data_IF_341520283337
#
_entry.id   IF_341520283337
#
_cell.length_a   1.000
_cell.length_b   1.000
_cell.length_c   1.000
_cell.angle_alpha   90.00
_cell.angle_beta   90.00
_cell.angle_gamma   90.00
#
_symmetry.space_group_name_H-M   'P 1'
#
loop_
_entity.id
_entity.type
_entity.pdbx_description
1 polymer ?
#
# COMPACT_ATOMS: atom_id res chain seq x y z
N UNK A 1 16.60 -9.19 8.10
CA UNK A 1 15.08 -9.23 7.88
C UNK A 1 14.87 -9.95 8.36
N UNK A 2 13.49 -10.15 8.61
CA UNK A 2 11.86 -11.41 8.93
C UNK A 2 10.83 -10.43 8.33
N UNK A 3 10.32 -12.11 7.62
CA UNK A 3 9.13 -11.22 6.82
C UNK A 3 8.42 -12.57 7.24
N UNK A 4 7.43 -11.87 7.64
CA UNK A 4 6.08 -12.98 7.94
C UNK A 4 4.61 -12.74 6.90
N UNK A 5 4.31 -13.75 6.18
CA UNK A 5 3.34 -13.41 5.49
C UNK A 5 1.78 -13.68 6.35
N UNK A 6 0.90 -12.30 6.31
CA UNK A 6 -0.15 -12.24 7.28
C UNK A 6 -1.11 -12.36 5.92
N UNK A 7 -1.16 -12.63 5.10
CA UNK A 7 -2.60 -12.33 4.35
C UNK A 7 -1.73 -12.79 2.97
N UNK A 8 -2.59 -13.47 2.24
CA UNK A 8 -2.56 -13.79 0.79
C UNK A 8 -3.83 -14.08 -0.31
N UNK A 9 -4.25 -13.32 -1.05
CA UNK A 9 -5.50 -14.08 -1.77
C UNK A 9 -5.29 -14.94 -2.79
N UNK A 10 -6.82 -15.43 -2.51
CA UNK A 10 -6.78 -16.84 -3.74
C UNK A 10 -7.37 -16.27 -5.06
N UNK A 11 -7.70 -15.16 -4.92
CA UNK A 11 -7.94 -14.91 -6.59
C UNK A 11 -7.71 -13.41 -7.15
N UNK A 12 -7.06 -12.57 -5.97
CA UNK A 12 -6.50 -11.49 -6.52
C UNK A 12 -4.80 -11.23 -6.33
N UNK A 13 -3.91 -10.84 -6.79
CA UNK A 13 -2.43 -11.21 -6.87
C UNK A 13 -1.86 -10.53 -5.75
N UNK A 14 -3.01 -10.19 -4.55
CA UNK A 14 -2.02 -9.52 -3.34
C UNK A 14 -1.47 -10.57 -2.08
N UNK A 15 -0.49 -9.67 -1.87
CA UNK A 15 0.15 -10.39 -0.34
C UNK A 15 0.36 -9.23 1.03
N UNK A 16 0.17 -9.46 2.00
CA UNK A 16 0.52 -8.51 2.55
C UNK A 16 1.62 -9.17 3.84
N UNK A 17 2.41 -8.39 4.08
CA UNK A 17 3.53 -9.08 5.12
C UNK A 17 3.98 -7.89 6.28
N UNK A 18 4.19 -8.98 7.30
CA UNK A 18 4.63 -7.89 8.77
C UNK A 18 6.47 -8.17 8.12
N UNK A 19 6.66 -6.75 8.33
CA UNK A 19 8.56 -7.16 8.27
C UNK A 19 8.71 -6.67 9.43
N UNK A 20 9.77 -7.00 10.20
CA UNK A 20 10.54 -6.53 11.10
C UNK A 20 12.61 -6.77 10.83
N UNK A 21 12.55 -5.28 10.66
CA UNK A 21 13.93 -4.95 10.98
C UNK A 21 14.64 -5.34 12.11
N UNK A 22 16.23 -5.70 11.58
CA UNK A 22 17.03 -5.68 12.91
C UNK A 22 17.27 -4.00 13.46
N UNK A 23 17.07 -4.09 14.53
CA UNK A 23 17.35 -3.01 15.35
C UNK A 23 18.52 -2.43 15.07
N UNK A 24 18.41 -1.22 14.80
CA UNK A 24 19.58 -0.20 15.49
C UNK A 24 19.55 0.60 15.90
N UNK A 25 20.41 1.33 16.41
CA UNK A 25 20.58 2.39 17.62
C UNK A 25 20.09 3.45 17.41
N UNK A 26 18.75 3.53 16.25
CA UNK A 26 18.13 4.47 15.41
C UNK A 26 16.52 4.13 15.17
N UNK A 27 16.35 2.98 15.15
CA UNK A 27 14.89 2.04 14.35
C UNK A 27 14.61 1.08 15.02
N UNK A 28 13.37 0.69 15.91
CA UNK A 28 13.24 -0.36 16.21
C UNK A 28 11.81 -0.49 15.09
N UNK A 29 12.27 -0.34 14.13
CA UNK A 29 11.06 -0.32 12.59
C UNK A 29 10.46 -1.58 12.12
N UNK A 30 9.07 -1.79 12.91
CA UNK A 30 8.54 -2.63 11.85
C UNK A 30 7.30 -2.10 11.22
N UNK A 31 6.77 -2.64 10.01
CA UNK A 31 6.47 -2.01 8.94
C UNK A 31 5.24 -3.07 8.34
N UNK A 32 4.35 -3.01 7.54
CA UNK A 32 3.39 -3.34 6.92
C UNK A 32 4.02 -3.72 5.42
N UNK A 33 4.08 -4.35 4.78
CA UNK A 33 4.51 -4.44 3.32
C UNK A 33 3.53 -5.11 2.30
N UNK A 34 3.03 -4.41 1.15
CA UNK A 34 2.25 -5.13 0.32
C UNK A 34 2.75 -4.93 -0.83
N UNK A 35 2.56 -6.35 -1.37
CA UNK A 35 3.16 -6.51 -2.89
C UNK A 35 1.74 -6.72 -3.98
N UNK A 36 1.95 -6.84 -5.18
CA UNK A 36 0.84 -6.75 -6.39
C UNK A 36 1.33 -7.45 -7.04
N UNK A 37 1.08 -8.68 -7.49
CA UNK A 37 1.42 -9.69 -8.47
C UNK A 37 3.48 -10.16 -8.67
N UNK A 38 3.13 -10.25 -7.00
CA UNK A 38 4.36 -10.71 -6.63
C UNK A 38 6.02 -9.25 -6.64
N UNK A 39 4.94 -7.99 -6.92
CA UNK A 39 6.42 -7.35 -7.06
C UNK A 39 5.88 -6.11 -5.35
N UNK A 40 6.93 -5.45 -4.92
CA UNK A 40 6.10 -4.62 -4.16
C UNK A 40 5.35 -3.39 -4.51
N UNK A 41 4.25 -3.12 -3.91
CA UNK A 41 3.26 -2.19 -4.00
C UNK A 41 3.66 -0.92 -3.28
N UNK A 42 3.47 0.23 -4.42
CA UNK A 42 4.18 1.48 -4.06
C UNK A 42 3.43 2.57 -4.11
N UNK A 43 2.86 3.84 -3.07
CA UNK A 43 1.94 4.92 -3.56
C UNK A 43 2.73 5.60 -4.22
N UNK A 44 2.69 6.82 -5.08
CA UNK A 44 3.46 7.73 -5.67
C UNK A 44 3.46 8.67 -4.91
N UNK A 45 4.50 9.55 -4.43
CA UNK A 45 4.30 10.70 -3.74
C UNK A 45 3.25 11.62 -4.21
N UNK A 46 2.96 11.95 -5.64
CA UNK A 46 2.61 12.90 -6.02
C UNK A 46 1.09 12.79 -5.65
N UNK A 47 0.56 11.65 -5.42
CA UNK A 47 -0.79 11.21 -4.87
C UNK A 47 -1.33 11.76 -3.59
N UNK A 48 -0.54 11.59 -2.46
CA UNK A 48 -0.84 12.74 -1.25
C UNK A 48 -0.06 14.05 -1.25
N UNK A 49 0.49 14.49 -2.31
CA UNK A 49 1.59 15.92 -2.12
C UNK A 49 2.89 15.48 -1.17
N UNK A 50 3.20 14.30 -0.96
CA UNK A 50 4.21 13.70 0.08
C UNK A 50 5.73 13.93 -0.69
N UNK A 51 6.57 13.84 0.34
CA UNK A 51 7.70 14.00 0.02
C UNK A 51 8.72 12.61 -0.21
N UNK A 52 8.10 12.03 -0.53
CA UNK A 52 8.17 10.55 -0.43
C UNK A 52 7.40 9.52 -1.14
N UNK A 53 7.78 8.54 -1.99
CA UNK A 53 6.66 7.71 -2.09
C UNK A 53 6.87 6.59 -1.49
N UNK A 54 5.44 6.13 -0.85
CA UNK A 54 4.72 5.34 0.09
C UNK A 54 5.02 3.51 -0.56
N UNK A 55 5.85 2.55 0.51
CA UNK A 55 5.85 1.54 0.08
C UNK A 55 5.97 0.68 1.87
N UNK A 56 5.91 1.10 2.71
CA UNK A 56 5.99 0.74 4.24
C UNK A 56 5.11 1.58 5.18
N UNK A 57 3.82 0.55 5.46
CA UNK A 57 3.00 0.48 5.96
C UNK A 57 2.74 0.37 7.42
N UNK A 58 2.09 1.34 8.55
CA UNK A 58 1.70 1.10 9.84
C UNK A 58 0.92 0.15 9.82
N UNK A 59 -0.15 0.15 8.68
CA UNK A 59 -1.10 -1.31 8.52
C UNK A 59 -1.44 -1.55 7.44
N UNK A 60 -1.55 -2.99 7.29
CA UNK A 60 -2.47 -2.86 5.75
C UNK A 60 -3.08 -4.64 5.94
N UNK A 61 -4.17 -4.42 5.45
CA UNK A 61 -4.85 -5.53 5.74
C UNK A 61 -6.14 -6.30 4.16
N UNK A 62 -5.67 -7.55 3.96
CA UNK A 62 -6.47 -8.22 2.84
C UNK A 62 -7.75 -8.45 3.27
N UNK A 63 -9.06 -8.80 2.64
CA UNK A 63 -10.34 -9.02 2.47
C UNK A 63 -10.51 -10.50 2.69
N UNK A 64 -10.90 -11.09 2.90
CA UNK A 64 -11.30 -12.73 2.76
C UNK A 64 -11.95 -12.99 1.68
N UNK A 65 -11.96 -14.25 0.58
CA UNK A 65 -12.74 -14.47 -0.65
C UNK A 65 -13.95 -13.70 -0.68
N UNK A 66 -14.97 -14.12 0.31
CA UNK A 66 -16.22 -14.05 0.15
C UNK A 66 -16.68 -12.66 0.54
N UNK A 67 -16.22 -11.73 1.13
CA UNK A 67 -15.91 -10.63 0.77
C UNK A 67 -16.20 -9.22 0.14
N UNK A 68 -17.49 -8.58 0.15
CA UNK A 68 -17.53 -7.76 -0.89
C UNK A 68 -16.31 -7.19 -1.47
N UNK A 69 -15.14 -6.88 -0.60
CA UNK A 69 -13.91 -5.88 -0.98
C UNK A 69 -12.48 -7.19 -1.28
N UNK A 70 -13.18 -8.33 -1.35
CA UNK A 70 -12.18 -9.65 -1.84
C UNK A 70 -10.74 -9.47 -2.66
N UNK A 71 -11.06 -7.99 -3.71
CA UNK A 71 -9.95 -7.85 -4.74
C UNK A 71 -9.16 -6.67 -4.22
N UNK A 72 -9.62 -6.16 -3.09
CA UNK A 72 -8.89 -4.65 -2.22
C UNK A 72 -7.95 -5.44 -0.96
N UNK A 73 -7.04 -4.57 -0.52
CA UNK A 73 -6.60 -3.93 0.27
C UNK A 73 -6.30 -2.92 0.88
N UNK A 74 -6.78 -2.88 2.23
CA UNK A 74 -6.63 -1.59 3.17
C UNK A 74 -5.47 -1.30 3.29
N UNK A 75 -4.65 0.19 3.07
CA UNK A 75 -3.33 0.37 3.63
C UNK A 75 -3.79 1.57 4.30
N UNK A 76 -2.66 1.72 5.63
CA UNK A 76 -2.73 2.70 6.04
C UNK A 76 -1.13 3.11 6.77
N UNK A 77 -1.13 4.38 6.44
CA UNK A 77 0.56 5.18 6.28
C UNK A 77 0.32 6.52 7.01
N UNK A 78 1.82 7.11 7.50
CA UNK A 78 1.95 8.19 7.81
C UNK A 78 2.33 8.83 6.07
N UNK A 79 1.55 10.24 5.71
CA UNK A 79 1.61 10.69 4.59
C UNK A 79 2.77 12.07 4.99
N UNK A 80 3.99 12.72 4.28
CA UNK A 80 4.88 13.44 5.31
C UNK A 80 4.31 14.56 3.81
N UNK A 81 3.70 15.68 4.60
CA UNK A 81 4.01 16.97 3.20
C UNK A 81 5.08 17.74 3.68
N UNK A 82 5.33 18.73 2.78
CA UNK A 82 6.14 19.98 2.81
C UNK A 82 5.07 20.73 2.76
N UNK A 83 4.98 21.69 4.24
CA UNK A 83 4.41 22.85 4.52
C UNK A 83 4.87 24.14 3.61
N UNK A 84 4.09 25.35 2.91
CA UNK A 84 4.92 26.50 2.62
C UNK A 84 6.07 27.21 3.79
N UNK A 85 6.04 27.14 4.60
CA UNK A 85 6.98 27.92 5.93
C UNK A 85 8.20 26.29 6.02
N UNK A 86 8.47 25.68 5.05
CA UNK A 86 9.66 24.79 5.07
C UNK A 86 9.28 23.40 6.17
N UNK A 87 8.78 23.19 7.30
CA UNK A 87 8.40 22.42 8.07
C UNK A 87 7.38 21.34 7.34
N UNK A 88 7.85 20.26 7.80
CA UNK A 88 7.24 18.54 7.55
C UNK A 88 5.88 18.79 8.33
N UNK A 89 4.72 18.49 7.62
CA UNK A 89 3.99 18.17 8.19
C UNK A 89 3.58 16.56 8.34
N UNK A 90 2.81 15.66 9.39
CA UNK A 90 2.13 14.34 8.98
C UNK A 90 0.88 14.10 9.52
N UNK A 91 0.61 13.44 8.67
CA UNK A 91 -0.90 13.02 8.69
C UNK A 91 -0.88 11.43 8.55
N UNK A 92 -1.78 11.03 9.24
CA UNK A 92 -1.91 9.71 8.96
C UNK A 92 -3.31 9.42 7.89
N UNK A 93 -3.12 8.61 6.87
CA UNK A 93 -4.12 8.86 5.46
C UNK A 93 -4.09 6.88 5.63
N UNK A 94 -5.62 6.63 5.02
CA UNK A 94 -6.25 5.22 5.07
C UNK A 94 -6.48 5.44 3.67
N UNK A 95 -6.61 4.40 2.44
CA UNK A 95 -7.03 3.99 1.12
C UNK A 95 -7.04 2.82 1.35
N UNK A 96 -7.95 2.21 0.36
CA UNK A 96 -8.44 1.11 -0.22
C UNK A 96 -7.18 1.17 -1.99
N UNK A 97 -6.73 0.26 -2.06
CA UNK A 97 -6.34 -0.05 -2.96
C UNK A 97 -6.80 -1.40 -3.98
N UNK A 98 -7.70 -1.26 -4.71
CA UNK A 98 -8.74 -2.31 -5.70
C UNK A 98 -7.55 -2.87 -6.91
N UNK A 99 -7.77 -4.63 -6.78
CA UNK A 99 -7.18 -4.40 -8.36
C UNK A 99 -8.12 -5.07 -9.27
N UNK A 100 -7.91 -4.44 -10.01
CA UNK A 100 -9.03 -4.38 -11.69
C UNK A 100 -8.29 -5.20 -12.22
N UNK A 101 -8.71 -6.45 -13.06
CA UNK A 101 -8.27 -6.60 -14.53
C UNK A 101 -7.89 -5.77 -15.72
N UNK A 102 -6.97 -5.51 -16.60
CA UNK A 102 -6.93 -4.80 -17.75
C UNK A 102 -6.35 -5.40 -18.52
N UNK A 103 -6.96 -5.57 -19.31
CA UNK A 103 -6.43 -6.35 -20.60
C UNK A 103 -5.92 -7.52 -20.14
N UNK A 104 -4.48 -8.16 -20.25
CA UNK A 104 -3.14 -8.72 -20.28
C UNK A 104 -2.72 -8.54 -18.91
N UNK A 105 -2.77 -7.42 -18.44
CA UNK A 105 -2.24 -7.16 -16.71
C UNK A 105 -3.54 -7.01 -16.00
N UNK A 106 -2.66 -6.14 -15.27
CA UNK A 106 -4.31 -5.65 -13.92
C UNK A 106 -3.55 -4.00 -13.99
N UNK A 107 -4.52 -3.19 -12.98
CA UNK A 107 -4.72 -1.57 -12.88
C UNK A 107 -4.88 -1.85 -11.44
N UNK A 108 -4.11 -1.25 -10.75
CA UNK A 108 -4.71 -1.03 -8.86
C UNK A 108 -5.42 0.55 -8.94
N UNK A 109 -6.61 0.53 -8.75
CA UNK A 109 -7.62 1.66 -8.42
C UNK A 109 -7.31 2.11 -6.64
N UNK A 110 -6.41 3.48 -6.59
CA UNK A 110 -6.52 3.94 -5.22
C UNK A 110 -7.84 4.67 -4.95
N UNK A 111 -8.63 4.70 -4.02
CA UNK A 111 -9.39 5.25 -3.51
C UNK A 111 -9.63 5.40 -1.78
N UNK A 112 -10.25 6.78 -1.39
CA UNK A 112 -10.65 6.60 0.06
C UNK A 112 -11.59 6.01 0.30
N UNK A 113 -11.61 5.84 2.00
CA UNK A 113 -12.69 4.75 2.78
C UNK A 113 -14.28 5.36 2.27
N UNK A 114 -14.29 6.66 1.52
CA UNK A 114 -15.88 7.14 0.87
C UNK A 114 -15.78 6.06 -0.44
N UNK A 115 -14.96 5.60 -1.06
CA UNK A 115 -14.85 4.86 -2.47
C UNK A 115 -14.78 5.91 -3.49
N UNK A 116 -14.19 6.97 -3.23
CA UNK A 116 -14.00 8.15 -3.93
C UNK A 116 -12.15 8.06 -4.52
N UNK A 117 -12.46 7.70 -6.00
CA UNK A 117 -11.08 7.30 -6.66
C UNK A 117 -10.22 8.30 -6.82
N UNK A 118 -8.55 8.47 -6.18
CA UNK A 118 -7.61 9.31 -6.40
C UNK A 118 -6.82 8.99 -6.95
N UNK A 119 -6.54 7.88 -7.49
CA UNK A 119 -5.84 7.28 -8.87
C UNK A 119 -5.86 6.01 -9.25
N UNK A 120 -5.20 6.09 -10.44
CA UNK A 120 -5.30 4.66 -11.04
C UNK A 120 -3.78 4.19 -11.43
N UNK A 121 -3.35 2.84 -11.06
CA UNK A 121 -2.39 3.04 -11.03
C UNK A 121 -1.63 1.69 -11.85
N UNK A 122 -1.24 1.87 -13.17
CA UNK A 122 -0.68 0.55 -14.29
C UNK A 122 0.00 -0.37 -13.25
N UNK A 123 -0.16 -1.50 -13.69
CA UNK A 123 0.82 -2.67 -13.46
C UNK A 123 0.72 -3.85 -14.42
N UNK A 124 2.51 -3.63 -15.02
CA UNK A 124 2.73 -4.37 -16.14
C UNK A 124 2.52 -5.87 -15.22
N UNK A 125 2.83 -7.05 -16.44
CA UNK A 125 2.96 -7.84 -15.55
C UNK A 125 4.05 -8.58 -15.60
N UNK A 126 4.74 -9.35 -14.02
CA UNK A 126 5.35 -9.75 -14.10
C UNK A 126 6.67 -10.49 -14.66
N UNK A 127 7.46 -10.14 -15.28
CA UNK A 127 8.39 -10.70 -16.49
C UNK A 127 9.07 -11.93 -15.68
#
# INVERSE_FOLDING_TARGET
MEKTLLFESAVHPWKVYYVREKPTWQTREHYYQVTHQGQPFVLPKELFRGVRDVDRFIAASGFETQETHADSVLLVFENRTLKPDGFEERAMVSVMAQSVRAGKGYQVRIANLQGQVLAVIEREPAR
#
